data_IF_592893552410
#
_entry.id   IF_592893552410
#
_cell.length_a   1.000
_cell.length_b   1.000
_cell.length_c   1.000
_cell.angle_alpha   90.00
_cell.angle_beta   90.00
_cell.angle_gamma   90.00
#
_symmetry.space_group_name_H-M   'P 1'
#
loop_
_entity.id
_entity.type
_entity.pdbx_description
1 polymer ?
#
# COMPACT_ATOMS: atom_id res chain seq x y z
N UNK A 1 -18.09 1.35 -42.71
CA UNK A 1 -16.92 1.30 -41.51
C UNK A 1 -18.02 1.68 -39.88
N UNK A 2 -18.11 0.28 -39.52
CA UNK A 2 -19.05 0.71 -37.78
C UNK A 2 -17.69 1.32 -37.30
N UNK A 3 -17.18 2.45 -36.79
CA UNK A 3 -16.45 2.98 -35.45
C UNK A 3 -16.73 2.62 -34.18
N UNK A 4 -16.07 1.64 -33.73
CA UNK A 4 -16.63 0.91 -32.07
C UNK A 4 -15.77 2.10 -31.24
N UNK A 5 -16.32 2.89 -31.35
CA UNK A 5 -15.95 3.29 -29.80
C UNK A 5 -15.94 3.01 -28.22
N UNK A 6 -14.94 2.60 -28.27
CA UNK A 6 -14.21 1.99 -26.99
C UNK A 6 -14.44 2.83 -25.97
N UNK A 7 -15.92 2.29 -25.22
CA UNK A 7 -15.98 3.02 -24.59
C UNK A 7 -15.53 2.31 -22.63
N UNK A 8 -14.14 3.56 -22.74
CA UNK A 8 -13.46 3.30 -21.46
C UNK A 8 -14.27 3.64 -20.45
N UNK A 9 -15.05 2.53 -19.46
CA UNK A 9 -16.04 2.65 -17.95
C UNK A 9 -14.64 3.60 -17.13
N UNK A 10 -15.02 5.17 -17.09
CA UNK A 10 -13.83 5.91 -15.96
C UNK A 10 -14.75 5.97 -14.94
N UNK A 11 -14.19 4.39 -13.78
CA UNK A 11 -14.96 4.56 -12.81
C UNK A 11 -14.01 5.71 -11.76
N UNK A 12 -14.62 6.96 -11.82
CA UNK A 12 -14.14 7.96 -11.29
C UNK A 12 -14.31 7.90 -9.75
N UNK A 13 -13.26 6.90 -8.99
CA UNK A 13 -12.74 7.14 -7.74
C UNK A 13 -12.71 8.81 -7.45
N UNK A 14 -13.63 9.57 -7.63
CA UNK A 14 -13.24 10.90 -7.16
C UNK A 14 -12.83 10.63 -5.41
N UNK A 15 -11.13 10.38 -4.96
CA UNK A 15 -11.17 10.54 -3.53
C UNK A 15 -10.65 11.61 -3.28
N UNK A 16 -11.23 12.82 -3.26
CA UNK A 16 -10.25 13.74 -2.51
C UNK A 16 -10.24 13.58 -1.41
N UNK A 17 -8.52 13.21 -1.37
CA UNK A 17 -8.06 12.81 0.21
C UNK A 17 -6.76 14.31 0.46
N UNK A 18 -7.28 14.78 1.33
CA UNK A 18 -6.49 15.84 1.89
C UNK A 18 -5.11 15.56 2.70
N UNK A 19 -4.31 17.20 2.35
CA UNK A 19 -2.83 17.22 2.46
C UNK A 19 -1.85 16.09 3.00
N UNK A 20 -1.49 15.76 1.68
CA UNK A 20 -0.53 14.31 1.15
C UNK A 20 0.04 15.01 0.66
N UNK A 21 1.01 14.07 -0.31
CA UNK A 21 1.64 14.90 -1.62
C UNK A 21 1.12 14.29 -2.52
N UNK A 22 0.57 15.43 -3.45
CA UNK A 22 -0.28 15.28 -4.74
C UNK A 22 0.40 14.19 -5.58
N UNK A 23 0.87 12.81 -6.31
CA UNK A 23 1.34 12.16 -7.45
C UNK A 23 0.42 12.57 -8.14
N UNK A 24 -0.87 12.46 -8.39
CA UNK A 24 -1.27 12.62 -9.80
C UNK A 24 -1.39 12.93 -11.23
N UNK A 25 -0.16 13.93 -11.02
CA UNK A 25 0.38 14.64 -12.26
C UNK A 25 1.40 13.68 -12.77
N UNK A 26 1.94 12.51 -12.02
CA UNK A 26 3.23 12.24 -12.04
C UNK A 26 2.74 11.09 -13.50
N UNK A 27 3.90 10.66 -14.49
CA UNK A 27 4.28 9.39 -15.07
C UNK A 27 3.98 8.07 -13.83
N UNK A 28 3.83 7.41 -14.63
CA UNK A 28 4.02 5.69 -14.17
C UNK A 28 5.57 5.38 -13.94
N UNK A 29 6.51 6.35 -14.90
CA UNK A 29 7.56 6.14 -14.30
C UNK A 29 8.43 7.05 -13.24
N UNK A 30 7.72 8.23 -13.19
CA UNK A 30 8.02 9.26 -11.92
C UNK A 30 7.73 8.32 -10.90
N UNK A 31 6.34 7.49 -10.43
CA UNK A 31 6.20 6.69 -9.69
C UNK A 31 7.01 5.87 -8.89
N UNK A 32 7.43 4.87 -9.93
CA UNK A 32 8.83 4.08 -9.67
C UNK A 32 9.59 4.42 -9.22
N UNK A 33 10.20 5.61 -10.07
CA UNK A 33 11.23 6.51 -9.64
C UNK A 33 11.61 7.09 -8.24
N UNK A 34 10.34 8.00 -7.69
CA UNK A 34 10.28 8.58 -6.43
C UNK A 34 10.29 7.35 -5.29
N UNK A 35 9.89 6.31 -5.54
CA UNK A 35 10.25 5.30 -4.80
C UNK A 35 11.48 5.03 -4.36
N UNK A 36 12.23 5.35 -5.30
CA UNK A 36 13.89 5.19 -4.79
C UNK A 36 13.96 6.22 -3.78
N UNK A 37 13.26 7.11 -3.37
CA UNK A 37 14.27 7.91 -2.63
C UNK A 37 12.85 9.04 -1.52
N UNK A 38 12.10 8.40 -1.94
CA UNK A 38 10.73 9.07 -0.99
C UNK A 38 11.08 8.42 0.85
N UNK A 39 10.42 9.80 1.03
CA UNK A 39 10.43 10.11 2.52
C UNK A 39 9.49 9.47 3.03
N UNK A 40 9.65 9.08 4.77
CA UNK A 40 8.54 8.63 5.14
C UNK A 40 6.91 8.99 5.41
N UNK A 41 6.68 10.61 5.63
CA UNK A 41 5.75 11.41 4.97
C UNK A 41 5.01 10.84 3.96
N UNK A 42 5.68 10.90 2.60
CA UNK A 42 5.08 10.87 1.49
C UNK A 42 4.72 9.63 1.14
N UNK A 43 5.34 8.34 1.61
CA UNK A 43 5.48 7.13 1.00
C UNK A 43 4.03 6.63 1.37
N UNK A 44 3.13 7.02 2.35
CA UNK A 44 1.33 6.35 2.40
C UNK A 44 0.86 6.85 1.03
N UNK A 45 1.06 8.21 0.99
CA UNK A 45 0.34 8.60 -0.55
C UNK A 45 1.04 8.35 -1.80
N UNK A 46 2.16 7.65 -1.84
CA UNK A 46 2.79 7.61 -2.97
C UNK A 46 2.19 5.57 -3.36
N UNK A 47 2.20 5.28 -2.58
CA UNK A 47 1.83 3.64 -2.27
C UNK A 47 0.16 3.60 -2.90
N UNK A 48 -0.60 4.45 -1.88
CA UNK A 48 -1.73 4.57 -2.45
C UNK A 48 -2.06 4.89 -4.44
N UNK A 49 -1.29 5.64 -4.55
CA UNK A 49 -0.96 6.31 -6.17
C UNK A 49 -0.26 5.45 -6.93
N UNK A 50 0.42 4.24 -6.32
CA UNK A 50 0.67 3.43 -7.26
C UNK A 50 -0.42 2.13 -7.62
N UNK A 51 -1.33 2.10 -5.87
CA UNK A 51 -2.46 1.13 -6.05
C UNK A 51 -3.53 1.59 -7.38
N UNK A 52 -3.52 2.66 -7.35
CA UNK A 52 -4.67 3.11 -8.21
C UNK A 52 -4.40 2.69 -9.62
N UNK A 53 -2.99 3.42 -9.77
CA UNK A 53 -2.62 2.98 -11.32
C UNK A 53 -2.61 1.49 -11.55
N UNK A 54 -2.35 0.54 -10.81
CA UNK A 54 -2.27 -0.89 -10.89
C UNK A 54 -3.56 -1.02 -11.58
N UNK A 55 -5.06 -0.38 -10.86
CA UNK A 55 -6.35 -0.65 -11.09
C UNK A 55 -6.39 -0.39 -12.55
N UNK A 56 -5.88 0.73 -13.57
CA UNK A 56 -6.21 0.89 -14.15
C UNK A 56 -5.26 0.73 -15.67
N UNK A 57 -4.27 -0.78 -14.88
CA UNK A 57 -3.39 -1.32 -15.47
C UNK A 57 -3.73 -3.05 -16.08
N UNK A 58 -3.22 -3.56 -17.66
CA UNK A 58 -3.68 -5.33 -17.30
C UNK A 58 -2.65 -5.85 -16.68
N UNK A 59 -3.36 -7.12 -16.05
CA UNK A 59 -2.64 -7.28 -15.05
C UNK A 59 -0.71 -7.75 -15.40
N UNK A 60 -0.53 -8.21 -16.52
CA UNK A 60 0.86 -8.19 -16.36
C UNK A 60 1.43 -7.12 -16.30
N UNK A 61 1.30 -5.63 -16.50
CA UNK A 61 1.47 -4.31 -16.73
C UNK A 61 1.47 -4.10 -15.36
N UNK A 62 0.38 -4.19 -14.37
CA UNK A 62 0.24 -4.05 -12.78
C UNK A 62 1.17 -5.16 -12.48
N UNK A 63 1.59 -6.18 -12.63
CA UNK A 63 2.42 -6.84 -11.66
C UNK A 63 3.61 -6.48 -12.02
N UNK A 64 4.45 -6.23 -13.33
CA UNK A 64 5.42 -5.06 -14.05
C UNK A 64 6.08 -4.31 -12.82
N UNK A 65 4.86 -3.44 -12.76
CA UNK A 65 4.83 -1.90 -12.40
C UNK A 65 4.86 -2.07 -10.82
N UNK A 66 4.55 -3.23 -10.36
CA UNK A 66 4.29 -2.89 -8.78
C UNK A 66 5.80 -3.51 -8.60
N UNK A 67 5.88 -4.86 -9.00
CA UNK A 67 7.33 -5.16 -9.14
C UNK A 67 8.90 -4.13 -9.16
N UNK A 68 8.84 -3.46 -10.17
CA UNK A 68 9.23 -2.32 -9.90
C UNK A 68 9.19 -1.46 -8.92
N UNK A 69 8.04 -0.36 -9.02
CA UNK A 69 8.31 -0.07 -6.90
C UNK A 69 8.43 -0.70 -6.24
N UNK A 70 8.16 -1.80 -5.54
CA UNK A 70 8.97 -2.53 -4.55
C UNK A 70 10.03 -2.91 -4.63
N UNK A 71 10.81 -2.75 -5.27
CA UNK A 71 11.85 -3.12 -5.48
C UNK A 71 12.60 -1.80 -5.53
N UNK A 72 12.40 -1.29 -5.89
CA UNK A 72 12.74 0.33 -5.22
C UNK A 72 12.40 0.84 -4.39
N UNK A 73 11.60 1.04 -3.71
CA UNK A 73 11.06 0.93 -2.18
C UNK A 73 12.12 0.57 -1.28
N UNK A 74 12.05 -0.91 -1.43
CA UNK A 74 12.89 -1.91 -0.69
C UNK A 74 14.27 -1.15 -0.27
N UNK A 75 14.93 -1.04 -1.98
CA UNK A 75 15.87 -0.73 -2.07
C UNK A 75 16.74 0.87 -1.21
N UNK A 76 15.62 1.86 -0.94
CA UNK A 76 15.69 2.79 -0.26
C UNK A 76 15.28 2.40 1.12
N UNK A 77 15.06 1.74 1.48
CA UNK A 77 14.20 1.07 2.94
C UNK A 77 15.99 0.77 3.43
N UNK A 78 16.30 -0.27 2.81
CA UNK A 78 17.55 -0.92 3.46
C UNK A 78 18.85 -0.33 3.50
N UNK A 79 19.12 1.12 2.74
CA UNK A 79 19.92 2.07 3.33
C UNK A 79 19.72 3.10 4.99
N UNK A 80 18.68 2.55 5.51
CA UNK A 80 18.50 2.89 6.74
C UNK A 80 18.86 1.80 7.51
N UNK A 81 19.33 2.44 8.67
CA UNK A 81 19.65 1.54 9.84
C UNK A 81 18.35 1.27 10.87
N UNK A 82 18.55 0.13 11.71
CA UNK A 82 16.95 -0.97 12.18
C UNK A 82 16.60 0.66 12.94
N UNK A 83 16.85 1.26 13.41
CA UNK A 83 16.26 2.30 14.02
C UNK A 83 15.27 3.17 13.30
N UNK A 84 15.97 4.24 12.54
CA UNK A 84 15.77 4.42 11.36
C UNK A 84 14.10 3.91 10.14
N UNK A 85 14.82 2.49 9.87
CA UNK A 85 13.46 1.45 9.68
C UNK A 85 12.29 1.55 10.50
N UNK A 86 12.48 1.43 11.94
CA UNK A 86 11.40 1.54 13.06
C UNK A 86 10.54 2.81 13.12
N UNK A 87 11.44 4.20 12.61
CA UNK A 87 11.01 4.35 12.83
C UNK A 87 10.21 5.24 11.81
N UNK A 88 10.20 5.17 10.27
CA UNK A 88 9.93 5.18 9.68
C UNK A 88 8.41 4.35 9.30
N UNK A 89 8.64 2.75 10.00
CA UNK A 89 7.10 1.97 9.53
C UNK A 89 6.36 2.45 10.57
N UNK A 90 6.65 3.52 11.91
CA UNK A 90 5.72 3.61 12.64
C UNK A 90 4.81 4.86 11.99
N UNK A 91 5.76 5.68 11.55
CA UNK A 91 5.09 7.30 10.42
C UNK A 91 4.09 6.28 9.16
N UNK A 92 4.74 5.75 8.62
CA UNK A 92 4.24 4.78 7.38
C UNK A 92 2.65 4.29 8.02
N UNK A 93 3.07 3.86 8.94
CA UNK A 93 1.53 2.89 8.92
C UNK A 93 0.70 3.39 10.24
N UNK A 94 0.70 4.73 10.56
CA UNK A 94 0.15 5.88 10.88
C UNK A 94 -0.53 6.56 9.52
N UNK A 95 0.65 7.21 8.70
CA UNK A 95 -0.26 7.63 7.61
C UNK A 95 -1.26 6.77 6.83
N UNK A 96 -1.08 5.67 6.54
CA UNK A 96 -1.72 4.65 6.35
C UNK A 96 -3.28 4.21 6.72
N UNK A 97 -3.31 4.08 7.91
CA UNK A 97 -4.22 4.23 8.77
C UNK A 97 -4.87 5.42 8.58
N UNK A 98 -4.61 6.54 8.93
CA UNK A 98 -5.36 7.73 9.15
C UNK A 98 -6.11 8.17 7.48
N UNK A 99 -5.40 7.90 6.39
CA UNK A 99 -5.87 8.39 4.97
C UNK A 99 -6.84 6.96 4.88
N UNK A 100 -6.96 5.70 5.74
CA UNK A 100 -7.41 4.26 5.45
C UNK A 100 -9.33 4.48 6.29
N UNK A 101 -8.75 5.36 7.39
CA UNK A 101 -10.02 6.10 8.31
C UNK A 101 -11.00 6.98 7.78
N UNK A 102 -10.54 7.76 6.35
CA UNK A 102 -11.30 8.37 5.80
C UNK A 102 -12.35 7.61 4.42
N UNK A 103 -11.52 6.55 4.39
CA UNK A 103 -12.10 5.79 3.19
C UNK A 103 -12.88 5.09 3.36
N UNK A 104 -14.24 4.99 2.24
CA UNK A 104 -15.33 3.65 2.47
C UNK A 104 -14.65 2.76 2.31
N UNK A 105 -15.34 1.24 3.06
CA UNK A 105 -14.77 0.16 2.62
C UNK A 105 -14.89 -0.32 1.17
N UNK A 106 -15.08 0.09 0.41
CA UNK A 106 -15.32 0.07 -0.86
C UNK A 106 -14.03 0.22 -1.87
N UNK A 107 -13.65 1.28 -1.22
CA UNK A 107 -12.37 1.86 -1.99
C UNK A 107 -11.37 1.34 -1.08
N UNK A 108 -11.23 0.84 0.22
CA UNK A 108 -10.29 -0.49 0.58
C UNK A 108 -10.12 -1.18 -0.20
N UNK A 109 -10.96 -1.96 -0.42
CA UNK A 109 -11.23 -2.65 -1.22
C UNK A 109 -10.66 -3.18 -2.18
N UNK A 110 -11.44 -1.90 -3.04
CA UNK A 110 -10.64 -2.05 -4.86
C UNK A 110 -8.84 -1.23 -4.74
N UNK A 111 -8.28 -0.17 -3.76
CA UNK A 111 -7.44 -0.53 -3.63
C UNK A 111 -6.41 -1.75 -3.13
N UNK A 112 -6.64 -2.23 -2.84
CA UNK A 112 -6.51 -3.74 -1.85
C UNK A 112 -5.60 -3.41 -0.75
N UNK A 113 -6.11 -2.60 0.45
CA UNK A 113 -5.35 -1.82 1.60
C UNK A 113 -6.23 -2.88 2.70
N UNK A 114 -6.79 -4.25 2.40
CA UNK A 114 -7.44 -4.20 3.65
C UNK A 114 -7.12 -5.70 4.34
N UNK A 115 -5.58 -5.18 4.13
CA UNK A 115 -4.30 -6.74 4.73
C UNK A 115 -3.56 -5.95 5.61
N UNK A 116 -3.60 -5.05 6.02
CA UNK A 116 -2.84 -4.50 7.43
C UNK A 116 -3.54 -3.74 8.40
N UNK A 117 -5.19 -3.91 8.64
CA UNK A 117 -5.70 -4.38 10.23
C UNK A 117 -5.08 -5.75 10.80
N UNK A 118 -3.16 -5.65 10.92
CA UNK A 118 -3.42 -6.29 12.24
C UNK A 118 -4.27 -5.42 13.29
N UNK A 119 -5.16 -5.86 13.70
CA UNK A 119 -6.27 -5.52 14.58
C UNK A 119 -5.21 -5.60 15.53
N UNK A 120 -5.51 -4.79 16.45
CA UNK A 120 -5.60 -4.95 17.48
C UNK A 120 -5.88 -6.57 18.12
N UNK A 121 -5.47 -7.47 18.00
CA UNK A 121 -5.46 -8.46 18.42
C UNK A 121 -5.28 -8.22 20.18
N UNK A 122 -6.79 -8.21 21.03
CA UNK A 122 -6.93 -7.93 21.77
C UNK A 122 -6.13 -9.06 22.05
N UNK A 123 -4.55 -9.06 22.87
CA UNK A 123 -4.02 -10.39 23.51
C UNK A 123 -4.78 -10.55 24.59
N UNK A 124 -6.28 -11.20 24.52
CA UNK A 124 -6.77 -12.23 25.76
C UNK A 124 -5.97 -12.89 26.17
N UNK A 125 -4.99 -13.20 27.05
CA UNK A 125 -4.70 -13.97 27.43
C UNK A 125 -5.06 -15.43 27.46
N UNK A 126 -4.77 -15.99 26.52
CA UNK A 126 -4.75 -17.77 26.68
C UNK A 126 -4.08 -18.29 27.84
N UNK A 127 -4.73 -17.24 28.85
CA UNK A 127 -3.89 -18.45 30.35
C UNK A 127 -4.13 -19.78 29.96
N UNK A 128 -3.05 -21.15 30.43
CA UNK A 128 -3.12 -22.21 30.64
C UNK A 128 -3.18 -23.27 29.38
N UNK A 129 -2.34 -23.73 28.83
CA UNK A 129 -2.25 -25.06 28.36
C UNK A 129 -1.23 -25.34 28.75
N UNK A 130 -1.09 -26.10 29.80
CA UNK A 130 -0.06 -26.70 30.38
C UNK A 130 0.62 -27.36 29.59
N UNK A 131 1.90 -27.60 29.02
CA UNK A 131 3.21 -28.00 28.39
C UNK A 131 3.28 -29.13 29.76
N UNK A 132 2.50 -30.41 29.64
CA UNK A 132 3.13 -31.69 30.06
C UNK A 132 3.10 -32.76 29.18
N UNK A 133 3.41 -33.53 28.69
CA UNK A 133 3.53 -35.08 28.03
C UNK A 133 3.04 -34.87 26.61
N UNK A 134 4.33 -34.62 25.85
CA UNK A 134 4.08 -34.94 24.19
C UNK A 134 5.61 -36.02 24.34
N UNK A 135 5.85 -37.36 24.62
CA UNK A 135 6.65 -38.41 23.86
C UNK A 135 7.01 -38.69 23.07
N UNK A 136 8.06 -37.94 22.20
CA UNK A 136 9.23 -37.98 21.20
C UNK A 136 8.93 -39.84 21.06
N UNK A 137 8.29 -40.38 20.02
CA UNK A 137 8.75 -41.29 19.14
C UNK A 137 9.16 -41.47 17.50
#
# INVERSE_FOLDING_TARGET
MKKITSLLLASSLIATLAIGADFSKKSNDEIINLAKSVKAQDQADLVIEMKKRMNEMKFKDAKEFQYKFKTNLYENISKLSPQERSQRRAIVQKDMQDLTDKMSGKEIRELNLHGNHHGKRNFHAHQNMHHENCPMR
#
